data_IF_676839445596
#
_entry.id   IF_676839445596
#
_cell.length_a   1.000
_cell.length_b   1.000
_cell.length_c   1.000
_cell.angle_alpha   90.00
_cell.angle_beta   90.00
_cell.angle_gamma   90.00
#
_symmetry.space_group_name_H-M   'P 1'
#
loop_
_entity.id
_entity.type
_entity.pdbx_description
1 polymer ?
#
# COMPACT_ATOMS: atom_id res chain seq x y z
N UNK A 1 -8.22 8.34 33.30
CA UNK A 1 -7.87 7.71 32.04
C UNK A 1 -6.75 8.09 30.82
N UNK A 2 -5.86 8.24 30.77
CA UNK A 2 -5.06 8.10 29.54
C UNK A 2 -6.24 8.84 28.46
N UNK A 3 -6.66 9.39 27.53
CA UNK A 3 -6.63 9.26 26.76
C UNK A 3 -6.38 8.31 25.28
N UNK A 4 -6.84 8.08 24.71
CA UNK A 4 -6.51 6.98 23.74
C UNK A 4 -6.89 6.67 22.30
N UNK A 5 -6.56 6.28 21.32
CA UNK A 5 -6.86 6.40 19.78
C UNK A 5 -7.18 4.99 19.81
N UNK A 6 -8.64 4.75 19.74
CA UNK A 6 -8.95 3.34 19.01
C UNK A 6 -9.16 3.06 17.60
N UNK A 7 -8.33 2.50 17.29
CA UNK A 7 -8.15 1.96 15.76
C UNK A 7 -8.81 0.91 15.38
N UNK A 8 -9.53 0.84 14.34
CA UNK A 8 -10.53 -0.31 13.72
C UNK A 8 -10.04 -0.60 12.06
N UNK A 9 -9.55 -2.48 12.44
CA UNK A 9 -9.00 -2.56 10.83
C UNK A 9 -9.76 -4.18 10.52
N UNK A 10 -10.57 -4.17 9.64
CA UNK A 10 -11.15 -5.38 9.84
C UNK A 10 -10.62 -6.17 8.29
N UNK A 11 -9.23 -5.92 7.96
CA UNK A 11 -8.77 -6.75 6.88
C UNK A 11 -7.88 -7.99 7.45
N UNK A 12 -8.39 -9.10 7.09
CA UNK A 12 -7.50 -10.58 7.51
C UNK A 12 -6.48 -11.05 7.34
N UNK A 13 -6.43 -10.74 5.46
CA UNK A 13 -5.26 -10.99 4.85
C UNK A 13 -4.12 -10.25 5.41
N UNK A 14 -2.57 -10.19 5.27
CA UNK A 14 -1.54 -9.37 5.48
C UNK A 14 -1.36 -8.86 4.01
N UNK A 15 -1.66 -7.65 3.60
CA UNK A 15 -1.34 -6.99 2.49
C UNK A 15 -1.41 -5.71 2.70
N UNK A 16 -0.84 -4.57 1.80
CA UNK A 16 -0.66 -3.16 1.91
C UNK A 16 -1.19 -2.55 2.78
N UNK A 17 -2.82 -2.58 3.02
CA UNK A 17 -3.43 -2.11 3.59
C UNK A 17 -3.13 -2.13 5.43
N UNK A 18 -2.69 -3.56 5.65
CA UNK A 18 -2.15 -3.75 7.09
C UNK A 18 -1.09 -3.50 6.99
N UNK A 19 -0.71 -3.83 6.37
CA UNK A 19 1.33 -3.15 6.91
C UNK A 19 0.86 -1.39 6.79
N UNK A 20 -0.09 -0.43 6.38
CA UNK A 20 0.04 1.05 6.64
C UNK A 20 -0.60 0.98 7.91
N UNK A 21 -1.50 -0.22 8.75
CA UNK A 21 -2.14 0.16 10.16
C UNK A 21 -1.07 -0.47 10.94
N UNK A 22 -0.05 -1.16 10.63
CA UNK A 22 1.00 -1.18 11.67
C UNK A 22 1.78 -0.54 11.45
N UNK A 23 2.78 0.08 10.44
CA UNK A 23 3.60 1.23 10.30
C UNK A 23 3.17 2.55 11.16
N UNK A 24 1.68 2.65 10.64
CA UNK A 24 0.96 3.75 11.61
C UNK A 24 1.78 4.02 13.32
N UNK A 25 1.09 2.77 13.68
CA UNK A 25 0.46 1.90 14.66
C UNK A 25 1.70 1.99 15.67
N UNK A 26 3.45 1.86 15.17
CA UNK A 26 4.14 1.58 15.77
C UNK A 26 4.72 2.98 15.52
N UNK A 27 5.01 3.43 14.80
CA UNK A 27 5.31 5.02 14.95
C UNK A 27 4.66 6.05 15.69
N UNK A 28 3.24 5.85 15.69
CA UNK A 28 2.80 6.34 17.25
C UNK A 28 2.84 6.00 18.37
N UNK A 29 3.58 4.71 18.39
CA UNK A 29 3.47 4.12 20.27
C UNK A 29 4.83 4.91 20.22
N UNK A 30 5.96 4.64 19.48
CA UNK A 30 7.31 5.50 19.33
C UNK A 30 7.21 6.59 19.49
N UNK A 31 6.13 7.53 19.03
CA UNK A 31 5.73 9.27 19.77
C UNK A 31 4.96 9.02 20.71
N UNK A 32 4.73 8.18 21.67
CA UNK A 32 4.29 8.06 23.02
C UNK A 32 2.99 7.96 22.87
N UNK A 33 2.02 7.81 21.82
CA UNK A 33 0.43 8.07 21.93
C UNK A 33 -0.21 6.68 22.35
N UNK A 34 -0.83 6.95 23.62
CA UNK A 34 -1.70 6.06 23.94
C UNK A 34 -2.73 5.45 22.85
N UNK A 35 -2.67 4.04 22.47
CA UNK A 35 -3.43 3.76 21.33
C UNK A 35 -4.10 2.12 21.44
N UNK A 36 -5.14 1.46 21.35
CA UNK A 36 -5.58 0.14 21.16
C UNK A 36 -6.00 0.18 19.71
N UNK A 37 -5.69 -0.92 18.80
CA UNK A 37 -5.91 -1.52 18.02
C UNK A 37 -7.29 -2.88 17.83
N UNK A 38 -8.57 -2.42 17.51
CA UNK A 38 -9.61 -3.55 17.52
C UNK A 38 -9.12 -4.05 15.59
N UNK A 39 -8.51 -5.44 15.69
CA UNK A 39 -9.12 -6.25 14.43
C UNK A 39 -9.30 -7.85 14.93
N UNK A 40 -9.49 -8.19 13.69
CA UNK A 40 -9.54 -9.83 14.00
C UNK A 40 -8.63 -10.82 14.66
N UNK A 41 -8.88 -11.42 15.73
CA UNK A 41 -8.05 -12.05 16.22
C UNK A 41 -6.99 -13.80 15.56
N UNK A 42 -5.86 -13.25 15.60
CA UNK A 42 -4.94 -14.58 15.64
C UNK A 42 -4.67 -14.37 13.85
N UNK A 43 -5.33 -13.03 12.86
CA UNK A 43 -4.48 -12.20 12.26
C UNK A 43 -2.69 -11.82 12.19
N UNK A 44 -2.02 -11.96 11.16
CA UNK A 44 -1.05 -11.30 10.85
C UNK A 44 -0.27 -9.98 11.06
N UNK A 45 -1.59 -8.92 11.18
CA UNK A 45 -2.08 -7.73 11.93
C UNK A 45 -1.74 -7.54 13.48
N UNK A 46 -2.76 -8.51 13.66
CA UNK A 46 -2.81 -8.79 15.50
C UNK A 46 -1.24 -9.27 15.85
N UNK A 47 -0.73 -10.12 14.96
CA UNK A 47 0.72 -10.43 15.69
C UNK A 47 1.95 -9.72 15.92
N UNK A 48 1.97 -9.27 14.62
CA UNK A 48 2.70 -7.85 14.53
C UNK A 48 2.49 -6.77 15.83
N UNK A 49 1.37 -6.35 15.79
CA UNK A 49 1.35 -5.18 16.56
C UNK A 49 2.07 -5.70 17.82
N UNK A 50 1.47 -6.94 18.86
CA UNK A 50 1.98 -7.92 19.84
C UNK A 50 3.06 -7.48 19.87
N UNK A 51 4.36 -7.73 18.70
CA UNK A 51 5.23 -7.95 19.04
C UNK A 51 6.05 -6.84 18.92
N UNK A 52 5.20 -5.74 18.87
CA UNK A 52 5.66 -4.44 19.27
C UNK A 52 4.90 -3.83 20.31
N UNK A 53 4.83 -4.62 21.47
CA UNK A 53 4.22 -3.96 22.10
C UNK A 53 2.93 -3.38 22.77
N UNK A 54 2.12 -3.41 20.86
CA UNK A 54 0.90 -2.25 21.18
C UNK A 54 -0.37 -3.28 21.00
N UNK A 55 -1.01 -2.20 22.15
CA UNK A 55 -2.41 -3.32 22.93
C UNK A 55 -3.71 -3.56 21.48
N UNK A 56 -3.56 -4.30 21.57
CA UNK A 56 -4.68 -5.33 20.57
C UNK A 56 -5.55 -5.38 21.18
N UNK A 57 -7.32 -5.72 20.95
CA UNK A 57 -8.26 -5.87 20.85
C UNK A 57 -8.77 -7.24 19.81
N UNK A 58 -8.11 -8.40 19.97
CA UNK A 58 -8.37 -9.58 18.89
C UNK A 58 -9.70 -9.68 19.30
N UNK A 59 -10.88 -9.91 17.63
CA UNK A 59 -12.38 -9.74 17.82
C UNK A 59 -12.37 -11.24 16.95
N UNK A 60 -13.36 -12.04 17.27
CA UNK A 60 -13.73 -13.13 15.92
C UNK A 60 -14.62 -12.32 14.98
N UNK A 61 -13.68 -11.66 14.02
CA UNK A 61 -14.19 -10.50 12.89
C UNK A 61 -14.65 -11.68 11.93
N UNK A 62 -15.95 -12.43 11.42
CA UNK A 62 -16.24 -13.67 10.71
C UNK A 62 -16.47 -13.32 9.42
N UNK A 63 -17.26 -11.91 9.31
CA UNK A 63 -17.62 -11.00 7.44
C UNK A 63 -17.35 -9.67 7.73
N UNK A 64 -17.32 -9.21 6.42
CA UNK A 64 -17.40 -7.43 6.59
C UNK A 64 -17.99 -6.49 8.08
N UNK A 65 -19.32 -6.81 7.65
CA UNK A 65 -20.05 -6.13 9.01
C UNK A 65 -20.81 -7.21 10.24
N UNK A 66 -19.74 -7.28 11.00
CA UNK A 66 -20.00 -8.26 12.30
C UNK A 66 -20.31 -7.28 13.12
N UNK A 67 -21.96 -7.18 13.70
CA UNK A 67 -22.12 -6.91 15.05
C UNK A 67 -21.30 -7.05 16.06
N UNK A 68 -20.75 -8.27 16.24
CA UNK A 68 -19.88 -8.64 17.26
C UNK A 68 -19.20 -7.43 17.87
N UNK A 69 -18.20 -6.94 16.74
CA UNK A 69 -17.19 -6.09 16.45
C UNK A 69 -17.62 -4.78 17.71
N UNK A 70 -18.87 -4.54 17.48
CA UNK A 70 -19.17 -3.38 17.97
C UNK A 70 -18.69 -3.10 19.44
N UNK A 71 -19.46 -4.28 20.23
CA UNK A 71 -19.00 -4.47 22.05
C UNK A 71 -17.35 -4.19 22.29
N UNK A 72 -16.44 -4.79 21.29
CA UNK A 72 -15.14 -4.50 21.65
C UNK A 72 -14.64 -2.83 21.35
N UNK A 73 -15.22 -2.72 20.30
CA UNK A 73 -15.46 -0.97 20.23
C UNK A 73 -16.06 0.37 21.11
N UNK A 74 -17.05 -0.13 21.56
CA UNK A 74 -18.05 0.69 22.83
C UNK A 74 -16.72 0.73 24.19
N UNK A 75 -16.48 -0.84 24.36
CA UNK A 75 -15.64 -1.16 25.38
C UNK A 75 -14.26 -0.56 25.74
N UNK A 76 -13.56 0.13 24.74
CA UNK A 76 -12.18 0.43 24.35
C UNK A 76 -12.63 2.05 24.20
N UNK A 77 -13.71 2.46 23.82
CA UNK A 77 -14.03 3.86 24.06
C UNK A 77 -14.74 3.87 25.18
N UNK A 78 -15.63 3.23 26.14
CA UNK A 78 -15.47 3.84 27.66
C UNK A 78 -14.28 3.36 28.45
N UNK A 79 -13.09 2.59 28.10
CA UNK A 79 -11.91 2.68 28.58
C UNK A 79 -11.21 4.11 28.71
N UNK A 80 -11.36 4.73 27.84
CA UNK A 80 -10.73 6.01 27.75
C UNK A 80 -10.29 6.75 25.99
N UNK A 81 -10.86 5.76 25.15
CA UNK A 81 -11.32 6.14 23.76
C UNK A 81 -12.06 7.34 23.44
N UNK A 82 -11.00 8.40 22.86
CA UNK A 82 -11.28 9.65 22.52
C UNK A 82 -11.08 9.94 21.35
N UNK A 83 -10.91 9.23 20.67
CA UNK A 83 -11.05 9.17 19.18
C UNK A 83 -10.87 7.72 18.33
N UNK A 84 -11.74 7.67 17.57
CA UNK A 84 -12.03 6.70 16.60
C UNK A 84 -11.07 6.75 15.14
N UNK A 85 -10.27 5.56 14.94
CA UNK A 85 -9.71 5.72 13.61
C UNK A 85 -9.64 4.48 12.68
N UNK A 86 -11.38 4.71 11.65
CA UNK A 86 -11.16 3.56 10.78
C UNK A 86 -10.05 3.17 9.38
N UNK A 87 -9.43 2.20 9.35
CA UNK A 87 -8.83 1.67 8.36
C UNK A 87 -9.35 1.09 6.74
N UNK A 88 -10.73 0.87 7.35
CA UNK A 88 -11.40 0.60 5.85
C UNK A 88 -12.57 0.67 5.71
N UNK A 89 -13.75 0.14 5.06
CA UNK A 89 -14.87 0.75 4.99
C UNK A 89 -15.71 -0.21 5.61
N UNK A 90 -15.43 -1.67 6.12
CA UNK A 90 -16.58 -1.86 7.32
C UNK A 90 -15.93 -1.59 8.17
N UNK A 91 -14.51 -1.06 8.54
CA UNK A 91 -14.24 -0.51 10.05
C UNK A 91 -15.06 0.95 10.44
N UNK A 92 -14.65 1.48 8.71
CA UNK A 92 -15.56 2.91 8.92
C UNK A 92 -16.75 2.92 9.29
N UNK A 93 -17.34 1.96 8.86
CA UNK A 93 -19.03 1.67 9.16
C UNK A 93 -19.43 1.32 10.58
N UNK A 94 -18.46 0.46 11.02
CA UNK A 94 -18.99 -0.47 12.40
C UNK A 94 -18.22 0.80 13.69
N UNK A 95 -17.15 1.70 12.87
CA UNK A 95 -16.46 2.76 14.28
C UNK A 95 -17.14 3.89 14.06
N UNK A 96 -18.29 4.06 12.79
CA UNK A 96 -19.06 5.09 12.53
C UNK A 96 -20.30 5.00 13.39
N UNK A 97 -20.57 3.80 13.70
CA UNK A 97 -22.20 3.09 14.29
C UNK A 97 -21.92 3.93 15.99
N UNK A 98 -20.33 3.11 16.20
CA UNK A 98 -20.31 3.86 17.98
C UNK A 98 -19.79 5.20 17.69
N UNK A 99 -18.87 6.12 16.78
CA UNK A 99 -18.79 7.16 16.86
C UNK A 99 -20.44 8.28 17.26
N UNK A 100 -21.46 7.65 16.27
CA UNK A 100 -22.83 8.32 16.60
C UNK A 100 -23.37 8.07 17.57
N UNK A 101 -22.85 6.97 18.50
CA UNK A 101 -23.79 6.49 19.78
C UNK A 101 -23.04 7.29 21.03
N UNK A 102 -21.45 7.49 21.02
CA UNK A 102 -20.80 8.01 21.97
C UNK A 102 -20.62 9.04 22.22
N UNK A 103 -20.62 9.83 20.83
CA UNK A 103 -20.33 10.80 20.26
C UNK A 103 -18.58 11.08 20.08
N UNK A 104 -17.99 10.17 20.22
CA UNK A 104 -16.47 10.31 19.96
C UNK A 104 -16.13 10.67 18.42
N UNK A 105 -15.54 11.48 18.02
CA UNK A 105 -14.88 11.58 16.45
C UNK A 105 -14.43 10.42 16.23
N UNK A 106 -14.60 10.31 14.66
CA UNK A 106 -14.51 9.77 13.36
C UNK A 106 -13.27 9.96 12.34
N UNK A 107 -12.07 9.82 12.38
CA UNK A 107 -11.40 9.84 11.59
C UNK A 107 -11.24 8.45 10.52
N UNK A 108 -11.47 8.60 9.29
CA UNK A 108 -11.49 7.26 8.39
C UNK A 108 -10.28 7.66 7.36
N UNK A 109 -9.71 6.47 7.26
CA UNK A 109 -8.88 6.16 5.90
C UNK A 109 -9.16 5.29 4.40
N UNK A 110 -9.22 6.40 3.62
CA UNK A 110 -9.59 6.05 2.22
C UNK A 110 -7.90 5.62 1.61
N UNK A 111 -7.67 4.13 1.11
CA UNK A 111 -6.63 3.57 0.67
C UNK A 111 -6.59 2.78 -0.71
N UNK A 112 -7.88 3.66 -1.72
CA UNK A 112 -7.96 3.33 -2.82
C UNK A 112 -8.63 4.42 -3.44
N UNK A 113 -8.72 4.38 -4.85
CA UNK A 113 -9.10 5.44 -5.53
C UNK A 113 -10.64 4.48 -6.67
N UNK A 114 -11.05 3.70 -5.82
CA UNK A 114 -12.26 3.12 -6.36
C UNK A 114 -13.85 4.25 -5.53
N UNK A 115 -14.69 4.39 -6.81
CA UNK A 115 -15.67 4.80 -5.76
C UNK A 115 -16.90 4.36 -5.04
N UNK A 116 -16.88 5.55 -4.01
CA UNK A 116 -17.70 4.96 -2.97
C UNK A 116 -19.09 4.31 -3.47
N UNK A 117 -19.55 3.07 -3.21
CA UNK A 117 -20.95 2.62 -3.40
C UNK A 117 -21.82 3.69 -2.70
N UNK A 118 -21.48 3.94 -1.51
CA UNK A 118 -22.58 5.12 -0.45
C UNK A 118 -21.60 5.64 0.38
N UNK A 119 -21.83 7.13 0.90
CA UNK A 119 -21.00 7.88 1.45
C UNK A 119 -21.13 7.81 2.90
N UNK A 120 -22.36 7.07 3.16
CA UNK A 120 -22.59 7.04 4.50
C UNK A 120 -21.93 7.35 5.88
N UNK A 121 -21.13 6.58 6.47
CA UNK A 121 -20.25 7.17 7.33
C UNK A 121 -18.91 7.90 7.26
N UNK A 122 -18.68 7.78 5.85
CA UNK A 122 -17.71 8.62 5.25
C UNK A 122 -17.51 9.92 5.09
N UNK A 123 -18.88 10.58 4.77
CA UNK A 123 -19.75 11.24 4.68
C UNK A 123 -20.18 12.18 5.81
N UNK A 124 -19.78 11.29 7.34
CA UNK A 124 -19.99 11.73 8.41
C UNK A 124 -18.76 11.88 9.46
N UNK A 125 -17.71 11.42 9.26
CA UNK A 125 -16.49 11.63 9.66
C UNK A 125 -16.32 13.03 9.74
N UNK A 126 -15.74 12.95 11.18
CA UNK A 126 -14.67 14.56 11.47
C UNK A 126 -13.80 14.67 10.32
N UNK A 127 -12.89 13.72 10.11
CA UNK A 127 -11.97 13.56 9.42
C UNK A 127 -11.98 12.60 8.20
N UNK A 128 -11.69 12.86 6.97
CA UNK A 128 -11.24 11.79 6.38
C UNK A 128 -9.47 11.93 5.68
N UNK A 129 -8.59 10.79 6.00
CA UNK A 129 -7.26 11.02 5.13
C UNK A 129 -7.78 10.32 4.20
N UNK A 130 -7.47 11.07 3.17
CA UNK A 130 -6.30 10.36 1.79
C UNK A 130 -5.48 10.08 1.60
N UNK A 131 -5.15 8.83 1.20
CA UNK A 131 -3.67 8.30 0.84
C UNK A 131 -2.82 8.81 -0.25
N UNK A 132 -3.32 9.96 -1.23
CA UNK A 132 -3.17 10.86 -2.34
C UNK A 132 -3.92 11.31 -2.97
N UNK A 133 -3.71 12.45 -3.60
CA UNK A 133 -4.79 13.87 -3.94
C UNK A 133 -5.72 12.78 -4.86
N UNK A 134 -5.20 11.91 -6.16
CA UNK A 134 -5.99 10.90 -6.32
C UNK A 134 -6.92 10.64 -6.03
N UNK A 135 -6.84 10.10 -4.60
CA UNK A 135 -8.15 9.25 -3.61
C UNK A 135 -8.68 10.68 -3.08
N UNK A 136 -8.17 11.56 -2.66
CA UNK A 136 -9.08 13.02 -2.30
C UNK A 136 -10.06 13.36 -3.16
N UNK A 137 -9.97 13.49 -4.84
CA UNK A 137 -10.54 13.91 -6.02
C UNK A 137 -11.42 12.95 -6.04
N UNK A 138 -11.56 11.55 -5.85
CA UNK A 138 -12.57 10.74 -6.03
C UNK A 138 -13.31 10.39 -5.09
N UNK A 139 -12.86 10.90 -3.78
CA UNK A 139 -14.11 10.94 -2.66
C UNK A 139 -14.56 12.38 -2.76
N UNK A 140 -14.44 13.53 -3.05
CA UNK A 140 -14.83 14.57 -3.75
C UNK A 140 -16.05 14.46 -4.90
N UNK A 141 -15.90 13.99 -5.33
CA UNK A 141 -16.50 13.66 -6.43
C UNK A 141 -18.07 13.06 -5.89
N UNK A 142 -17.54 11.96 -4.70
CA UNK A 142 -18.51 10.70 -4.49
C UNK A 142 -19.26 11.88 -3.20
N UNK A 143 -18.99 13.05 -3.42
CA UNK A 143 -19.95 13.79 -2.41
C UNK A 143 -19.44 14.55 -0.75
N UNK A 144 -17.66 13.84 -0.50
CA UNK A 144 -17.47 13.72 0.88
C UNK A 144 -16.74 15.33 0.77
N UNK A 145 -17.57 16.42 1.32
CA UNK A 145 -16.88 17.80 1.72
C UNK A 145 -15.49 18.19 1.65
N UNK A 146 -15.01 18.48 0.73
CA UNK A 146 -13.03 19.13 0.85
C UNK A 146 -12.65 19.34 2.05
N UNK A 147 -13.73 20.63 2.68
CA UNK A 147 -13.39 20.71 3.76
C UNK A 147 -13.01 20.06 5.23
N UNK A 148 -12.94 18.49 5.27
CA UNK A 148 -13.10 17.47 5.59
C UNK A 148 -11.66 16.20 5.28
N UNK A 149 -11.62 16.59 3.90
CA UNK A 149 -10.88 15.65 3.33
C UNK A 149 -8.94 15.86 3.53
N UNK A 150 -8.24 15.51 4.07
CA UNK A 150 -6.62 15.54 4.26
C UNK A 150 -5.90 14.56 3.54
N UNK A 151 -4.67 15.04 2.86
CA UNK A 151 -3.94 14.15 2.19
C UNK A 151 -3.19 13.80 2.94
N UNK A 152 -2.68 12.54 3.28
CA UNK A 152 -1.83 11.98 4.31
C UNK A 152 -1.03 10.49 3.29
N UNK A 153 -0.11 10.51 2.70
CA UNK A 153 0.54 9.26 1.99
C UNK A 153 1.32 8.70 2.79
N UNK A 154 0.69 7.63 2.45
CA UNK A 154 1.38 6.15 3.33
C UNK A 154 2.22 6.23 3.01
N UNK A 155 3.33 5.58 4.42
CA UNK A 155 4.44 5.94 4.79
C UNK A 155 5.34 4.36 4.42
N UNK A 156 6.94 4.50 4.15
CA UNK A 156 7.35 3.00 4.74
C UNK A 156 8.57 3.20 5.70
N UNK A 157 9.08 2.33 6.33
CA UNK A 157 10.18 2.00 7.14
C UNK A 157 11.17 1.98 5.96
N UNK A 158 11.83 3.48 6.20
CA UNK A 158 13.18 3.36 5.04
C UNK A 158 14.22 2.65 5.87
N UNK A 159 14.40 2.61 6.61
CA UNK A 159 15.18 1.86 7.71
C UNK A 159 15.28 0.44 7.38
N UNK A 160 14.41 -0.11 7.29
CA UNK A 160 14.17 -2.00 7.37
C UNK A 160 14.52 -1.80 6.32
N UNK A 161 13.53 -1.09 4.63
CA UNK A 161 13.73 -1.15 3.56
C UNK A 161 14.98 -1.32 2.79
N UNK A 162 15.96 -0.42 3.13
CA UNK A 162 17.02 -0.02 2.60
C UNK A 162 17.91 -1.11 3.05
N UNK A 163 17.69 -1.89 4.36
CA UNK A 163 18.87 -2.96 5.06
C UNK A 163 18.13 -4.08 4.23
N UNK A 164 17.08 -4.54 3.64
CA UNK A 164 16.28 -5.89 2.93
C UNK A 164 17.37 -6.40 2.06
N UNK A 165 18.40 -7.46 2.36
CA UNK A 165 18.82 -7.94 1.68
C UNK A 165 18.45 -9.25 0.09
N UNK A 166 19.33 -8.86 -0.60
CA UNK A 166 18.83 -9.60 -2.28
C UNK A 166 18.28 -11.09 -1.88
N UNK A 167 17.08 -11.45 -2.19
CA UNK A 167 16.65 -12.64 -2.52
C UNK A 167 17.63 -13.38 -4.02
N UNK A 168 18.07 -14.06 -3.84
CA UNK A 168 18.82 -14.52 -5.64
C UNK A 168 17.70 -15.45 -6.37
N UNK A 169 16.74 -14.73 -6.74
CA UNK A 169 15.54 -15.03 -7.40
C UNK A 169 16.21 -16.01 -8.50
N UNK A 170 17.25 -15.50 -9.22
CA UNK A 170 18.04 -16.30 -10.64
C UNK A 170 18.66 -17.62 -10.28
N UNK A 171 19.04 -17.92 -8.98
CA UNK A 171 19.90 -18.89 -8.63
C UNK A 171 18.35 -20.26 -8.46
N UNK A 172 17.50 -19.76 -7.09
CA UNK A 172 16.21 -20.39 -7.48
C UNK A 172 15.40 -20.44 -8.60
N UNK A 173 15.20 -20.02 -9.40
CA UNK A 173 15.01 -20.40 -10.72
C UNK A 173 15.85 -20.99 -11.83
N UNK A 174 16.74 -21.25 -11.58
CA UNK A 174 18.24 -21.98 -12.09
C UNK A 174 18.34 -20.87 -13.34
N UNK A 175 18.75 -19.71 -13.23
CA UNK A 175 18.68 -19.00 -14.25
C UNK A 175 20.02 -18.78 -14.68
N UNK A 176 20.51 -18.27 -15.29
CA UNK A 176 22.01 -17.48 -15.48
C UNK A 176 22.27 -16.50 -15.12
N UNK A 177 23.40 -15.97 -14.00
CA UNK A 177 23.71 -15.18 -13.31
C UNK A 177 23.24 -13.73 -13.56
N UNK A 178 23.83 -13.35 -14.93
CA UNK A 178 23.85 -12.07 -15.84
C UNK A 178 22.44 -12.03 -16.45
N UNK A 179 21.32 -12.94 -16.34
CA UNK A 179 19.76 -12.74 -16.53
C UNK A 179 19.15 -11.49 -15.93
N UNK A 180 18.73 -10.66 -16.42
CA UNK A 180 18.28 -9.47 -16.19
C UNK A 180 16.56 -9.57 -15.62
N UNK A 181 16.10 -9.04 -14.55
CA UNK A 181 15.43 -9.31 -13.56
C UNK A 181 14.41 -7.91 -13.98
N UNK A 182 13.29 -7.98 -14.70
CA UNK A 182 12.16 -6.88 -13.86
C UNK A 182 11.06 -7.66 -13.03
N UNK A 183 10.77 -6.71 -11.82
CA UNK A 183 10.57 -7.51 -10.89
C UNK A 183 8.87 -6.66 -10.88
N UNK A 184 7.74 -7.33 -10.48
CA UNK A 184 6.53 -6.98 -9.54
C UNK A 184 6.33 -7.03 -8.59
N UNK A 185 6.08 -6.83 -7.81
CA UNK A 185 5.14 -7.17 -6.12
C UNK A 185 3.77 -6.95 -6.10
N UNK A 186 2.51 -7.79 -5.82
CA UNK A 186 1.60 -7.58 -5.61
C UNK A 186 0.56 -8.41 -5.83
N UNK A 187 -0.74 -7.82 -5.03
CA UNK A 187 -1.94 -8.72 -5.61
C UNK A 187 -2.44 -9.32 -7.08
N UNK A 188 -2.91 -10.40 -7.35
CA UNK A 188 -3.25 -10.49 -8.99
C UNK A 188 -4.56 -10.31 -8.83
N UNK A 189 -4.52 -9.38 -9.09
CA UNK A 189 -6.43 -8.80 -8.82
C UNK A 189 -6.61 -7.51 -10.20
N UNK A 190 -8.02 -7.31 -10.86
CA UNK A 190 -7.86 -6.94 -12.20
C UNK A 190 -7.14 -5.37 -11.95
N UNK A 191 -7.46 -4.76 -10.96
CA UNK A 191 -6.70 -2.93 -11.04
C UNK A 191 -5.25 -2.86 -11.08
N UNK A 192 -4.79 -3.98 -10.62
CA UNK A 192 -3.44 -4.12 -10.89
C UNK A 192 -2.61 -4.50 -12.35
N UNK A 193 -3.70 -4.73 -13.14
CA UNK A 193 -3.27 -5.05 -14.95
C UNK A 193 -2.09 -5.56 -15.58
N UNK A 194 -2.37 -6.40 -14.35
CA UNK A 194 -0.65 -7.27 -15.02
C UNK A 194 -0.80 -8.23 -16.27
N UNK A 195 -2.26 -7.59 -17.12
CA UNK A 195 -2.15 -8.47 -18.90
C UNK A 195 -1.53 -7.17 -19.13
N UNK A 196 -1.45 -5.87 -19.04
CA UNK A 196 -0.64 -5.07 -19.38
C UNK A 196 0.89 -5.39 -18.90
N UNK A 197 1.33 -5.71 -18.37
CA UNK A 197 2.69 -6.09 -18.60
C UNK A 197 3.58 -7.57 -19.10
N UNK A 198 2.10 -8.81 -19.23
CA UNK A 198 2.79 -9.86 -19.57
C UNK A 198 2.43 -9.11 -21.31
N UNK A 199 1.93 -8.48 -21.62
CA UNK A 199 2.26 -7.63 -23.14
C UNK A 199 3.00 -7.31 -23.69
N UNK A 200 3.66 -6.17 -22.29
CA UNK A 200 4.93 -5.77 -22.38
C UNK A 200 6.19 -6.65 -22.57
N UNK A 201 5.87 -7.51 -22.13
CA UNK A 201 7.05 -8.87 -21.72
C UNK A 201 7.05 -9.57 -23.16
N UNK A 202 6.06 -9.83 -23.82
CA UNK A 202 5.82 -10.02 -25.19
C UNK A 202 6.80 -9.24 -26.37
N UNK A 203 6.34 -8.10 -25.76
CA UNK A 203 7.22 -6.82 -26.54
C UNK A 203 8.94 -6.80 -26.56
N UNK A 204 8.91 -7.44 -25.34
CA UNK A 204 10.38 -7.14 -25.37
C UNK A 204 11.12 -8.78 -25.69
N UNK A 205 10.51 -9.60 -25.97
CA UNK A 205 11.02 -11.01 -25.94
C UNK A 205 12.37 -11.10 -26.67
N UNK A 206 11.90 -10.34 -28.40
CA UNK A 206 12.67 -10.35 -29.19
C UNK A 206 13.68 -9.12 -29.06
N UNK A 207 13.49 -8.11 -28.59
CA UNK A 207 14.45 -6.95 -28.21
C UNK A 207 15.54 -7.13 -27.15
N UNK A 208 14.89 -7.78 -25.81
CA UNK A 208 15.60 -8.19 -24.85
C UNK A 208 15.87 -9.43 -24.06
N UNK A 209 16.49 -10.47 -25.17
CA UNK A 209 16.23 -12.00 -25.21
C UNK A 209 16.60 -12.13 -23.39
N UNK A 210 17.28 -11.98 -22.55
CA UNK A 210 17.93 -12.50 -21.84
C UNK A 210 16.85 -11.32 -20.25
N UNK A 211 15.88 -10.66 -20.77
CA UNK A 211 15.26 -10.28 -19.68
C UNK A 211 13.61 -11.50 -18.97
N UNK A 212 13.95 -11.89 -18.06
CA UNK A 212 12.79 -12.32 -17.47
C UNK A 212 11.93 -11.45 -16.46
N UNK A 213 11.01 -11.88 -16.53
CA UNK A 213 9.61 -11.38 -15.60
C UNK A 213 9.51 -11.91 -14.27
N UNK A 214 9.46 -11.10 -12.89
CA UNK A 214 9.35 -11.88 -11.84
C UNK A 214 8.08 -11.40 -11.09
N UNK A 215 7.00 -11.78 -11.07
CA UNK A 215 5.26 -11.70 -10.46
C UNK A 215 5.57 -12.69 -9.42
N UNK A 216 5.57 -11.49 -7.71
CA UNK A 216 5.48 -11.93 -6.47
C UNK A 216 4.45 -11.81 -6.13
N UNK A 217 4.01 -12.36 -5.42
CA UNK A 217 1.76 -12.30 -5.36
C UNK A 217 1.04 -13.12 -5.17
N UNK A 218 -0.14 -13.43 -4.93
CA UNK A 218 -1.11 -14.16 -5.14
C UNK A 218 -2.76 -13.19 -5.56
N UNK A 219 -3.58 -14.13 -5.81
CA UNK A 219 -4.90 -13.27 -6.42
C UNK A 219 -5.67 -14.15 -7.08
N UNK A 220 -7.00 -14.15 -7.26
CA UNK A 220 -8.05 -14.60 -8.40
C UNK A 220 -7.47 -14.52 -9.85
N UNK A 221 -7.03 -13.65 -10.44
CA UNK A 221 -6.51 -13.79 -11.66
C UNK A 221 -5.65 -14.33 -12.00
N UNK A 222 -4.83 -15.45 -11.07
CA UNK A 222 -3.17 -16.28 -11.30
C UNK A 222 -3.70 -17.49 -12.23
N UNK A 223 -4.79 -18.01 -12.59
CA UNK A 223 -4.48 -18.74 -13.55
C UNK A 223 -4.93 -18.46 -15.00
N UNK A 224 -5.76 -16.70 -15.05
CA UNK A 224 -5.89 -16.30 -15.75
C UNK A 224 -4.54 -15.50 -16.96
N UNK A 225 -3.67 -15.17 -15.87
CA UNK A 225 -2.18 -14.55 -16.50
C UNK A 225 -1.55 -15.59 -16.47
N UNK A 226 -1.28 -16.46 -16.29
CA UNK A 226 -0.61 -17.77 -16.52
C UNK A 226 -1.19 -18.57 -17.11
N UNK A 227 -2.02 -18.27 -18.26
CA UNK A 227 -3.22 -19.04 -19.34
C UNK A 227 -2.73 -17.69 -20.34
N UNK A 228 -2.70 -16.56 -20.07
CA UNK A 228 -2.46 -15.29 -21.26
C UNK A 228 -0.64 -15.92 -21.24
N UNK A 229 -0.12 -15.64 -20.13
CA UNK A 229 1.66 -15.92 -20.79
C UNK A 229 1.87 -16.65 -21.73
N UNK A 230 1.19 -17.80 -21.45
CA UNK A 230 0.98 -19.21 -22.66
C UNK A 230 0.77 -18.78 -24.22
N UNK A 231 -0.58 -17.86 -24.16
CA UNK A 231 -0.92 -17.35 -25.51
C UNK A 231 0.05 -16.62 -25.97
N UNK A 232 0.63 -15.82 -24.83
CA UNK A 232 1.89 -14.55 -25.66
C UNK A 232 3.47 -15.13 -25.80
N UNK A 233 3.35 -16.74 -25.89
CA UNK A 233 4.44 -17.49 -25.69
C UNK A 233 5.66 -16.55 -24.97
N UNK A 234 5.33 -16.73 -24.07
CA UNK A 234 6.38 -15.69 -22.93
C UNK A 234 6.32 -16.50 -21.41
N UNK A 235 5.80 -17.42 -21.58
CA UNK A 235 6.02 -18.54 -20.08
C UNK A 235 7.00 -18.90 -19.36
N UNK A 236 8.30 -19.00 -20.60
CA UNK A 236 9.83 -19.29 -20.15
C UNK A 236 10.45 -18.33 -19.85
N UNK A 237 9.60 -17.28 -19.80
CA UNK A 237 10.77 -15.85 -19.04
C UNK A 237 9.90 -15.12 -17.91
N UNK A 238 8.12 -15.48 -18.10
CA UNK A 238 7.29 -14.79 -17.08
C UNK A 238 7.59 -15.90 -15.69
N UNK A 239 7.84 -15.91 -14.46
CA UNK A 239 7.72 -16.70 -13.29
C UNK A 239 6.54 -16.15 -12.11
N UNK A 240 5.68 -16.37 -11.91
CA UNK A 240 4.89 -16.17 -10.74
C UNK A 240 5.44 -16.82 -9.70
N UNK A 241 5.96 -16.49 -8.78
CA UNK A 241 6.35 -16.96 -7.56
C UNK A 241 5.28 -17.13 -6.52
N UNK A 242 4.38 -16.45 -6.84
CA UNK A 242 2.57 -16.74 -5.32
C UNK A 242 3.30 -15.71 -4.48
N UNK A 243 2.82 -16.38 -3.44
CA UNK A 243 2.92 -15.59 -1.77
C UNK A 243 4.80 -15.68 -1.41
N UNK A 244 5.24 -14.55 -1.25
CA UNK A 244 6.52 -14.47 -0.75
C UNK A 244 6.66 -13.83 0.43
N UNK A 245 7.62 -14.56 1.04
CA UNK A 245 7.64 -14.19 2.63
C UNK A 245 8.60 -13.03 2.64
N UNK A 246 9.67 -12.67 2.04
CA UNK A 246 10.83 -11.78 2.18
C UNK A 246 10.16 -10.60 0.12
N UNK A 247 9.24 -9.83 0.11
CA UNK A 247 9.12 -9.02 -0.49
C UNK A 247 10.04 -8.34 -0.97
N UNK A 248 10.53 -7.50 -0.08
CA UNK A 248 11.45 -6.66 -0.32
C UNK A 248 12.49 -7.34 -0.76
N UNK A 249 12.85 -8.68 -0.17
CA UNK A 249 14.22 -8.69 -0.89
C UNK A 249 14.18 -9.29 -2.26
N UNK A 250 12.89 -9.64 -2.68
CA UNK A 250 12.63 -9.96 -4.11
C UNK A 250 12.74 -8.38 -5.16
N UNK A 251 12.40 -7.50 -4.36
CA UNK A 251 12.68 -5.92 -5.36
C UNK A 251 14.16 -5.81 -5.11
N UNK A 252 14.98 -6.17 -4.03
CA UNK A 252 15.99 -5.62 -3.94
C UNK A 252 16.92 -6.54 -4.95
N UNK A 253 16.50 -8.12 -4.85
CA UNK A 253 16.85 -8.46 -6.24
C UNK A 253 16.64 -8.45 -7.88
N UNK A 254 16.43 -7.24 -8.38
CA UNK A 254 16.25 -6.93 -9.37
C UNK A 254 16.78 -6.19 -10.41
N UNK A 255 16.95 -6.14 -11.50
CA UNK A 255 17.47 -4.93 -12.07
C UNK A 255 16.14 -3.67 -12.25
N UNK A 256 15.15 -4.06 -12.60
CA UNK A 256 13.71 -2.79 -12.65
C UNK A 256 12.76 -3.60 -11.86
N UNK A 257 12.23 -2.31 -11.12
CA UNK A 257 10.80 -2.54 -11.11
C UNK A 257 9.60 -1.93 -11.79
N UNK A 258 8.84 -2.67 -12.10
CA UNK A 258 7.88 -2.51 -13.11
C UNK A 258 6.08 -2.51 -12.47
N UNK A 259 5.47 -1.44 -12.13
CA UNK A 259 3.92 -1.21 -12.35
C UNK A 259 3.00 -0.84 -13.32
N UNK A 260 1.99 -2.05 -13.54
CA UNK A 260 1.27 -1.83 -14.33
C UNK A 260 0.09 -1.43 -14.24
N UNK A 261 -0.53 -1.19 -12.72
CA UNK A 261 -1.44 -0.99 -12.39
C UNK A 261 -2.69 0.17 -12.98
N UNK A 262 -4.17 -0.45 -13.27
CA UNK A 262 -4.90 0.83 -14.09
C UNK A 262 -5.48 1.74 -12.85
N UNK A 263 -5.73 1.61 -11.87
CA UNK A 263 -6.10 1.93 -10.88
C UNK A 263 -5.02 1.53 -8.93
N UNK A 264 -4.95 2.82 -8.91
CA UNK A 264 -3.42 3.05 -7.63
C UNK A 264 -4.06 3.59 -6.34
N UNK A 265 -4.23 3.57 -5.26
CA UNK A 265 -4.03 4.46 -4.18
C UNK A 265 -3.39 5.30 -4.28
N UNK A 266 -1.97 4.61 -3.67
CA UNK A 266 -0.49 5.05 -3.69
C UNK A 266 0.37 4.48 -4.34
N UNK A 267 0.56 3.02 -4.06
CA UNK A 267 1.50 2.23 -4.67
C UNK A 267 2.84 1.88 -3.88
N UNK A 268 3.03 1.57 -2.85
CA UNK A 268 3.75 1.52 -1.74
C UNK A 268 4.89 0.75 -1.78
N UNK A 269 4.53 -0.11 -2.48
CA UNK A 269 6.04 -1.14 -3.40
C UNK A 269 6.66 -0.02 -4.32
N UNK A 270 6.32 0.80 -4.96
CA UNK A 270 6.95 1.30 -5.96
C UNK A 270 7.84 2.34 -4.71
N UNK A 271 7.29 2.68 -3.87
CA UNK A 271 7.96 3.79 -2.75
C UNK A 271 9.37 2.68 -1.87
N UNK A 272 9.15 0.93 -2.19
CA UNK A 272 10.10 0.29 -1.69
C UNK A 272 11.58 0.11 -2.50
N UNK A 273 10.67 -0.14 -3.89
CA UNK A 273 11.70 0.00 -4.71
C UNK A 273 12.50 1.30 -5.02
N UNK A 274 11.97 2.32 -5.00
CA UNK A 274 12.56 3.43 -4.46
C UNK A 274 13.77 3.70 -3.57
N UNK A 275 13.39 3.25 -2.23
CA UNK A 275 14.50 3.31 -1.04
C UNK A 275 15.40 2.30 -1.15
N UNK A 276 15.28 1.24 -2.21
CA UNK A 276 15.94 -0.20 -2.69
C UNK A 276 17.48 0.92 -3.54
N UNK A 277 16.62 1.42 -4.32
CA UNK A 277 17.48 1.95 -5.27
C UNK A 277 17.30 1.06 -6.80
N UNK A 278 16.35 0.57 -6.57
CA UNK A 278 15.33 0.10 -7.94
C UNK A 278 14.83 0.81 -9.30
N UNK A 279 15.27 1.51 -10.59
CA UNK A 279 14.99 1.71 -10.99
C UNK A 279 13.14 1.60 -11.73
N UNK A 280 12.56 2.62 -11.21
CA UNK A 280 10.98 2.04 -11.52
C UNK A 280 10.49 2.68 -12.83
N UNK A 281 9.66 1.71 -13.60
CA UNK A 281 9.18 1.73 -14.52
C UNK A 281 7.44 1.52 -14.06
N UNK A 282 6.36 2.92 -14.43
CA UNK A 282 4.78 2.65 -14.19
C UNK A 282 4.07 3.21 -14.82
N UNK A 283 2.60 2.79 -14.71
CA UNK A 283 1.59 3.60 -15.42
C UNK A 283 1.70 4.25 -14.30
N UNK A 284 0.81 5.96 -14.54
CA UNK A 284 0.18 7.02 -14.22
C UNK A 284 -0.84 6.93 -13.13
N UNK A 285 -1.32 5.71 -13.32
CA UNK A 285 -2.71 5.75 -12.36
C UNK A 285 -2.53 5.92 -10.68
N UNK A 286 -3.59 6.56 -10.52
CA UNK A 286 -4.17 7.23 -9.43
C UNK A 286 -2.89 8.25 -8.82
N UNK A 287 -2.74 7.19 -7.47
CA UNK A 287 -1.50 8.45 -6.58
C UNK A 287 0.23 8.22 -7.52
N UNK A 288 0.55 7.24 -7.69
CA UNK A 288 1.89 7.00 -8.79
C UNK A 288 2.26 8.58 -9.08
N UNK A 289 1.23 9.13 -10.32
CA UNK A 289 2.69 10.53 -10.12
C UNK A 289 2.98 11.16 -9.21
N UNK A 290 2.39 11.32 -8.04
CA UNK A 290 2.80 11.93 -6.97
C UNK A 290 4.41 11.61 -6.22
N UNK A 291 4.72 10.13 -6.82
CA UNK A 291 5.85 9.65 -6.66
C UNK A 291 7.24 9.94 -7.34
N UNK A 292 6.33 9.87 -8.35
CA UNK A 292 7.07 9.51 -9.50
C UNK A 292 7.12 11.06 -10.59
N UNK A 293 6.32 11.79 -10.42
CA UNK A 293 6.43 13.21 -11.42
C UNK A 293 7.89 14.11 -11.44
N UNK A 294 8.56 13.61 -10.41
CA UNK A 294 9.88 14.25 -10.10
C UNK A 294 11.24 13.98 -11.21
N UNK A 295 10.63 12.87 -12.24
CA UNK A 295 11.82 12.21 -12.47
C UNK A 295 12.34 10.78 -12.00
N UNK A 296 11.55 10.64 -11.31
CA UNK A 296 11.99 9.55 -9.62
C UNK A 296 11.95 7.91 -10.24
N UNK A 297 11.51 8.16 -11.80
CA UNK A 297 10.90 6.77 -12.50
C UNK A 297 10.44 7.39 -14.09
N UNK A 298 9.82 6.32 -14.78
CA UNK A 298 9.41 6.67 -15.93
C UNK A 298 7.84 6.45 -15.98
N UNK A 299 6.80 7.39 -16.28
CA UNK A 299 5.70 7.37 -16.19
C UNK A 299 5.20 6.76 -17.77
N UNK A 300 4.04 5.92 -17.94
CA UNK A 300 3.48 5.62 -19.00
C UNK A 300 2.07 5.90 -18.70
N UNK A 301 1.20 5.73 -19.99
CA UNK A 301 -0.39 6.00 -19.52
C UNK A 301 -0.34 4.10 -19.00
N UNK A 302 -2.06 4.37 -18.30
CA UNK A 302 -2.56 3.01 -18.19
C UNK A 302 -2.75 2.17 -19.50
N UNK A 303 -2.91 0.64 -19.41
CA UNK A 303 -3.28 0.27 -20.48
C UNK A 303 -2.61 -0.03 -21.72
N UNK A 304 -1.20 1.12 -21.68
CA UNK A 304 -0.22 0.78 -22.80
C UNK A 304 1.27 -0.11 -23.07
N UNK A 305 0.71 -0.96 -23.52
CA UNK A 305 1.91 -2.48 -22.97
C UNK A 305 3.17 -1.80 -23.64
N UNK A 306 2.91 -1.14 -24.84
CA UNK A 306 4.12 -0.69 -26.15
C UNK A 306 4.64 0.48 -25.21
N UNK A 307 4.11 1.47 -24.77
CA UNK A 307 4.51 2.29 -23.42
C UNK A 307 5.42 2.02 -22.46
N UNK A 308 4.78 0.82 -21.95
CA UNK A 308 5.72 0.16 -20.56
C UNK A 308 6.65 -0.14 -20.98
N UNK A 309 6.92 -1.26 -22.19
CA UNK A 309 8.06 -1.63 -22.43
C UNK A 309 8.86 -1.03 -23.11
N UNK A 310 8.71 0.19 -23.60
CA UNK A 310 9.70 1.54 -24.03
C UNK A 310 10.16 2.02 -22.80
N UNK A 311 9.57 2.22 -21.93
CA UNK A 311 9.86 2.32 -20.60
C UNK A 311 11.10 1.50 -19.42
N UNK A 312 10.67 0.23 -19.76
CA UNK A 312 11.46 -1.12 -19.14
C UNK A 312 12.97 -0.74 -20.10
N UNK A 313 12.89 -1.37 -21.23
CA UNK A 313 13.88 -0.78 -22.09
C UNK A 313 14.53 0.06 -22.48
N UNK A 314 14.37 1.65 -22.21
CA UNK A 314 14.70 2.58 -21.88
C UNK A 314 15.78 2.69 -20.63
N UNK A 315 15.27 2.06 -19.32
CA UNK A 315 15.86 2.02 -18.07
C UNK A 315 17.26 1.20 -18.02
N UNK A 316 16.79 0.21 -18.41
CA UNK A 316 18.02 -1.18 -18.84
C UNK A 316 18.92 -1.22 -19.81
N UNK A 317 19.02 -0.33 -21.05
CA UNK A 317 19.68 0.48 -21.97
C UNK A 317 20.49 1.57 -22.34
N UNK A 318 19.68 2.33 -21.13
CA UNK A 318 20.82 3.58 -20.83
C UNK A 318 21.40 3.47 -19.42
N UNK A 319 22.15 3.53 -18.87
CA UNK A 319 23.09 3.21 -17.55
C UNK A 319 23.31 4.93 -17.13
N UNK A 320 23.17 6.41 -18.12
CA UNK A 320 23.49 7.16 -17.38
C UNK A 320 21.74 7.64 -16.78
N UNK A 321 20.56 7.48 -17.21
CA UNK A 321 19.35 7.46 -17.12
C UNK A 321 18.84 6.53 -16.09
N UNK A 322 19.35 5.27 -16.00
CA UNK A 322 19.49 4.53 -15.05
C UNK A 322 19.32 5.34 -13.16
N UNK A 323 20.75 5.48 -13.50
CA UNK A 323 21.28 6.66 -12.30
C UNK A 323 20.70 7.59 -12.31
N UNK A 324 20.61 8.37 -12.83
CA UNK A 324 19.64 9.83 -12.80
C UNK A 324 18.20 9.79 -12.33
N UNK A 325 17.71 8.19 -12.41
CA UNK A 325 16.30 8.07 -12.41
C UNK A 325 16.67 7.47 -10.43
N UNK A 326 17.42 6.63 -10.07
CA UNK A 326 17.57 6.41 -8.79
C UNK A 326 17.98 7.32 -8.10
N UNK A 327 19.19 8.03 -7.93
CA UNK A 327 19.25 9.19 -7.25
C UNK A 327 18.37 10.36 -6.70
N UNK A 328 17.03 10.07 -7.87
CA UNK A 328 16.20 11.52 -8.22
C UNK A 328 15.10 10.49 -6.77
N UNK A 329 14.74 9.48 -6.98
CA UNK A 329 13.95 8.10 -6.25
C UNK A 329 14.55 8.59 -5.10
N UNK A 330 15.47 8.43 -4.46
CA UNK A 330 16.70 8.59 -3.31
C UNK A 330 16.16 9.40 -2.55
N UNK A 331 15.46 10.65 -3.35
CA UNK A 331 15.68 12.17 -2.74
C UNK A 331 14.49 11.80 -2.63
N UNK A 332 13.43 11.57 -3.29
CA UNK A 332 11.96 11.97 -3.41
C UNK A 332 11.58 10.94 -2.03
N UNK A 333 11.91 9.63 -2.01
CA UNK A 333 11.02 9.02 -0.91
C UNK A 333 11.41 9.24 0.57
N UNK A 334 12.22 10.10 0.89
CA UNK A 334 12.36 10.39 2.02
C UNK A 334 10.80 11.43 2.56
N UNK A 335 10.13 11.87 1.42
CA UNK A 335 9.15 12.12 1.62
C UNK A 335 7.96 11.57 2.01
N UNK A 336 7.98 10.25 1.90
CA UNK A 336 7.14 8.84 2.11
C UNK A 336 7.63 8.12 3.36
N UNK A 337 8.17 8.31 4.58
CA UNK A 337 8.22 7.60 6.24
C UNK A 337 7.52 7.57 6.14
N UNK A 338 7.71 6.16 7.21
CA UNK A 338 6.25 6.06 7.89
C UNK A 338 6.34 7.19 9.42
N UNK A 339 7.44 7.37 9.88
CA UNK A 339 7.22 8.86 10.56
C UNK A 339 6.90 10.09 10.04
N UNK A 340 7.11 10.00 8.74
CA UNK A 340 6.19 11.55 8.45
C UNK A 340 5.14 11.35 8.26
N UNK A 341 4.41 9.78 7.76
CA UNK A 341 2.96 9.60 7.80
C UNK A 341 2.15 9.88 9.33
N UNK A 342 3.27 9.14 10.30
CA UNK A 342 2.37 9.38 11.60
C UNK A 342 2.35 10.83 12.54
N UNK A 343 3.44 11.70 12.10
CA UNK A 343 3.27 13.02 12.29
C UNK A 343 2.25 13.92 11.53
N UNK A 344 1.91 13.53 10.08
CA UNK A 344 1.05 13.63 9.75
C UNK A 344 -0.55 13.71 9.92
N UNK A 345 -0.72 11.99 10.28
CA UNK A 345 -1.93 11.76 11.14
C UNK A 345 -2.18 12.15 12.56
N UNK A 346 -0.97 12.52 12.96
CA UNK A 346 -1.38 13.19 14.74
C UNK A 346 -1.51 14.64 14.46
N UNK A 347 -1.42 15.71 13.59
CA UNK A 347 -2.05 16.82 13.46
C UNK A 347 -3.45 16.35 12.82
N UNK A 348 -3.84 15.04 12.13
CA UNK A 348 -5.57 15.43 12.05
C UNK A 348 -6.21 14.88 13.22
N UNK A 349 -5.34 14.01 14.10
CA UNK A 349 -5.88 13.23 15.00
C UNK A 349 -6.14 15.06 16.40
N UNK A 350 -5.26 15.97 16.19
CA UNK A 350 -4.85 16.86 17.07
C UNK A 350 -6.51 17.71 16.48
N UNK A 351 -6.63 17.99 15.32
CA UNK A 351 -8.14 18.80 15.23
C UNK A 351 -9.19 18.08 15.09
N UNK A 352 -9.24 16.74 15.18
CA UNK A 352 -10.59 16.04 15.98
C UNK A 352 -10.48 16.01 17.51
N UNK A 353 -9.76 15.85 18.17
CA UNK A 353 -9.49 15.24 19.72
C UNK A 353 -8.54 15.96 20.13
N UNK A 354 -8.75 17.72 20.69
CA UNK A 354 -7.40 18.47 21.50
C UNK A 354 -6.82 17.55 22.90
N UNK A 355 -7.50 16.51 23.44
CA UNK A 355 -7.19 15.99 24.68
C UNK A 355 -6.01 15.04 24.38
N UNK A 356 -5.74 14.68 23.35
CA UNK A 356 -4.37 14.00 23.12
C UNK A 356 -3.01 14.62 22.87
N UNK A 357 -3.47 15.99 23.55
CA UNK A 357 -1.96 16.71 23.15
C UNK A 357 -1.72 16.38 24.73
N UNK A 358 -2.22 16.32 25.38
CA UNK A 358 -1.57 16.15 27.04
C UNK A 358 -0.66 14.71 27.60
N UNK A 359 -0.88 13.80 26.65
CA UNK A 359 -0.36 12.61 27.30
C UNK A 359 1.22 12.45 26.48
#
# INVERSE_FOLDING_TARGET
VTPAVVHVASGREWRGGQRQVWLLARELQRAGLTQVVVTGAGTELASRLQGDDIRVHGTRWNSGLDPRVLLPIVREVRAGGVLLHAHDAHAVTLAGMVGSLTRVPLVATRRVDFHLRHTGFWGRASRVIAVSSAVADVLTDDGINPARIQVVHSGIDLGTTRLAEPVDVRAQLGLDPETRLACTVGALVPHKDHATLLHAARLLAAPLPGLHWIIAGEGELRRVLEWLAAELDVEDRVHFLGHVSQPLGVIAGADIYVMSSSEEGLGTSVLDAMALGIPVASTSAGGLPEMLHTGSGILVPPRHPDALAGAVRRILCDPELRRSLVERASRTVEAFSAERMAVEVRTVYRSCAPLLDGS
#
